data_IF_690059925169
#
_entry.id   IF_690059925169
#
_cell.length_a   1.000
_cell.length_b   1.000
_cell.length_c   1.000
_cell.angle_alpha   90.00
_cell.angle_beta   90.00
_cell.angle_gamma   90.00
#
_symmetry.space_group_name_H-M   'P 1'
#
loop_
_entity.id
_entity.type
_entity.pdbx_description
1 polymer ?
#
# COMPACT_ATOMS: atom_id res chain seq x y z
N UNK A 1 42.36 10.63 13.43
CA UNK A 1 41.97 9.51 13.06
C UNK A 1 40.58 8.88 14.13
N UNK A 2 39.70 9.88 14.18
CA UNK A 2 38.27 9.28 15.18
C UNK A 2 37.30 8.93 13.86
N UNK A 3 37.32 9.94 12.75
CA UNK A 3 36.14 10.05 11.78
C UNK A 3 36.04 9.11 10.92
N UNK A 4 37.19 7.75 10.73
CA UNK A 4 37.09 6.95 9.98
C UNK A 4 36.39 5.35 10.52
N UNK A 5 36.34 5.97 11.43
CA UNK A 5 35.92 4.34 12.64
C UNK A 5 34.14 4.20 11.94
N UNK A 6 33.51 4.75 12.19
CA UNK A 6 31.92 4.97 11.82
C UNK A 6 32.00 4.31 10.13
N UNK A 7 32.16 4.76 9.24
CA UNK A 7 32.68 4.44 7.82
C UNK A 7 33.33 2.86 8.25
N UNK A 8 33.91 2.61 8.55
CA UNK A 8 34.89 1.27 8.58
C UNK A 8 33.54 -0.02 9.23
N UNK A 9 33.01 0.36 10.50
CA UNK A 9 31.78 -0.33 10.37
C UNK A 9 31.01 -0.46 9.98
N UNK A 10 30.53 0.46 8.95
CA UNK A 10 29.28 0.42 7.75
C UNK A 10 30.12 -0.16 6.56
N UNK A 11 31.07 -0.30 6.08
CA UNK A 11 31.61 -0.46 5.02
C UNK A 11 31.15 -2.11 4.80
N UNK A 12 30.98 -3.25 5.73
CA UNK A 12 30.76 -4.33 5.38
C UNK A 12 29.15 -4.52 4.70
N UNK A 13 28.07 -3.82 5.94
CA UNK A 13 26.72 -3.78 4.97
C UNK A 13 26.58 -3.03 3.93
N UNK A 14 27.56 -1.84 3.60
CA UNK A 14 27.48 -1.22 2.38
C UNK A 14 27.75 -1.72 1.34
N UNK A 15 28.83 -2.57 1.24
CA UNK A 15 28.96 -3.67 0.33
C UNK A 15 28.25 -4.27 -0.05
N UNK A 16 27.19 -5.41 1.09
CA UNK A 16 26.70 -6.11 0.64
C UNK A 16 25.58 -5.68 0.01
N UNK A 17 25.06 -4.41 0.18
CA UNK A 17 24.08 -4.02 -0.18
C UNK A 17 24.26 -3.25 -1.23
N UNK A 18 25.28 -3.05 -1.98
CA UNK A 18 25.82 -2.37 -3.22
C UNK A 18 25.67 -4.18 -4.46
N UNK A 19 26.40 -5.26 -3.66
CA UNK A 19 26.43 -5.80 -4.53
C UNK A 19 25.20 -6.87 -4.99
N UNK A 20 24.16 -6.82 -3.76
CA UNK A 20 23.06 -8.14 -3.70
C UNK A 20 21.54 -6.99 -3.88
N UNK A 21 21.84 -5.76 -3.89
CA UNK A 21 20.80 -4.63 -4.50
C UNK A 21 21.21 -4.05 -5.54
N UNK A 22 21.97 -2.92 -5.63
CA UNK A 22 22.39 -2.57 -6.31
C UNK A 22 23.07 -2.49 -7.96
N UNK A 23 23.86 -3.56 -7.84
CA UNK A 23 24.66 -4.10 -8.96
C UNK A 23 23.57 -5.21 -9.54
N UNK A 24 22.43 -6.06 -9.17
CA UNK A 24 21.30 -7.31 -10.10
C UNK A 24 20.29 -5.77 -10.47
N UNK A 25 19.94 -4.56 -9.68
CA UNK A 25 19.00 -3.75 -10.63
C UNK A 25 19.77 -3.32 -11.39
N UNK A 26 21.19 -2.37 -11.61
CA UNK A 26 21.26 -1.52 -12.62
C UNK A 26 21.54 -2.67 -13.55
N UNK A 27 21.94 -4.77 -13.56
CA UNK A 27 22.05 -4.98 -14.42
C UNK A 27 20.93 -5.37 -15.34
N UNK A 28 19.82 -5.30 -14.63
CA UNK A 28 18.38 -5.46 -15.41
C UNK A 28 17.51 -4.06 -15.71
N UNK A 29 18.47 -3.10 -15.27
CA UNK A 29 17.47 -1.22 -15.70
C UNK A 29 18.43 -1.07 -16.94
N UNK A 30 19.58 -1.50 -17.18
CA UNK A 30 20.62 -0.61 -17.84
C UNK A 30 20.26 -1.23 -19.06
N UNK A 31 20.03 -2.42 -19.44
CA UNK A 31 19.67 -2.93 -21.06
C UNK A 31 18.56 -2.17 -21.35
N UNK A 32 17.78 -1.75 -20.98
CA UNK A 32 16.18 -0.99 -21.32
C UNK A 32 16.66 0.38 -21.66
N UNK A 33 17.60 0.84 -21.35
CA UNK A 33 17.83 2.11 -21.29
C UNK A 33 19.33 2.07 -22.62
N UNK A 34 20.18 1.53 -22.85
CA UNK A 34 21.48 1.54 -23.35
C UNK A 34 21.98 -0.51 -24.37
N UNK A 35 20.19 -0.41 -25.50
CA UNK A 35 20.65 -1.79 -26.20
C UNK A 35 20.91 -1.17 -27.33
N UNK A 36 21.77 -1.30 -27.52
CA UNK A 36 23.45 -0.53 -28.80
C UNK A 36 23.42 0.69 -29.30
N UNK A 37 22.74 1.48 -27.72
CA UNK A 37 22.74 3.24 -27.69
C UNK A 37 21.72 3.21 -26.79
N UNK A 38 21.99 4.59 -26.33
CA UNK A 38 21.04 5.47 -25.78
C UNK A 38 19.82 5.79 -26.23
N UNK A 39 18.64 4.63 -25.80
CA UNK A 39 17.72 4.52 -26.52
C UNK A 39 16.38 4.69 -25.68
N UNK A 40 15.14 5.32 -25.71
CA UNK A 40 14.19 5.28 -24.81
C UNK A 40 12.91 4.53 -25.76
N UNK A 41 13.04 3.92 -26.40
CA UNK A 41 12.09 3.72 -27.29
C UNK A 41 11.45 2.35 -26.82
N UNK A 42 11.79 1.35 -25.79
CA UNK A 42 11.19 0.54 -25.25
C UNK A 42 9.98 1.11 -24.07
N UNK A 43 10.06 2.49 -23.79
CA UNK A 43 9.34 3.00 -23.18
C UNK A 43 8.54 4.00 -23.72
N UNK A 44 8.78 4.80 -24.67
CA UNK A 44 7.92 4.91 -25.89
C UNK A 44 6.96 3.71 -26.21
N UNK A 45 7.57 2.69 -26.81
CA UNK A 45 6.63 1.58 -26.94
C UNK A 45 5.47 1.23 -25.82
N UNK A 46 5.90 1.21 -24.34
CA UNK A 46 5.24 0.96 -23.22
C UNK A 46 3.88 1.80 -23.30
N UNK A 47 4.24 3.14 -23.35
CA UNK A 47 3.10 4.27 -23.39
C UNK A 47 2.42 4.75 -24.69
N UNK A 48 2.80 3.94 -25.89
CA UNK A 48 1.92 3.85 -26.46
C UNK A 48 1.24 2.68 -26.93
N UNK A 49 1.72 1.67 -26.12
CA UNK A 49 0.07 0.56 -26.07
C UNK A 49 -0.94 0.85 -25.36
N UNK A 50 -2.43 0.82 -26.03
CA UNK A 50 -3.03 1.17 -24.76
C UNK A 50 -3.80 0.07 -24.21
N UNK A 51 -3.07 -1.55 -24.03
CA UNK A 51 -3.22 -2.44 -23.45
C UNK A 51 -2.20 -1.96 -22.19
N UNK A 52 -0.83 -1.60 -22.40
CA UNK A 52 -0.31 -1.30 -20.81
C UNK A 52 -0.62 -0.40 -20.25
N UNK A 53 -1.09 0.69 -21.15
CA UNK A 53 -1.67 2.05 -20.19
C UNK A 53 -2.77 1.48 -19.44
N UNK A 54 -3.76 0.86 -20.06
CA UNK A 54 -4.77 0.37 -19.33
C UNK A 54 -4.57 -0.57 -18.08
N UNK A 55 -3.53 -1.40 -17.72
CA UNK A 55 -3.08 -1.95 -16.92
C UNK A 55 -1.96 -0.90 -16.04
N UNK A 56 -1.82 0.18 -16.43
CA UNK A 56 -0.99 1.17 -15.66
C UNK A 56 -2.07 2.07 -14.78
N UNK A 57 -2.91 2.52 -15.76
CA UNK A 57 -3.79 3.54 -15.04
C UNK A 57 -5.16 2.63 -14.04
N UNK A 58 -5.37 1.28 -14.15
CA UNK A 58 -5.84 0.70 -13.07
C UNK A 58 -5.16 0.01 -11.93
N UNK A 59 -3.60 -0.16 -12.39
CA UNK A 59 -3.06 -0.24 -11.03
C UNK A 59 -3.02 1.11 -10.22
N UNK A 60 -2.64 2.33 -10.59
CA UNK A 60 -2.58 3.49 -10.25
C UNK A 60 -4.16 3.83 -9.39
N UNK A 61 -4.85 3.74 -10.09
CA UNK A 61 -6.38 3.80 -9.40
C UNK A 61 -6.98 2.31 -8.18
N UNK A 62 -6.26 1.35 -8.78
CA UNK A 62 -6.66 0.58 -7.29
C UNK A 62 -5.91 1.16 -6.06
N UNK A 63 -4.42 1.05 -6.41
CA UNK A 63 -3.64 1.38 -5.61
C UNK A 63 -4.00 2.99 -4.48
N UNK A 64 -4.57 4.08 -5.01
CA UNK A 64 -4.92 5.09 -4.86
C UNK A 64 -6.35 4.59 -3.53
N UNK A 65 -7.41 3.98 -4.17
CA UNK A 65 -8.92 3.24 -3.57
C UNK A 65 -8.35 2.74 -2.62
N UNK A 66 -7.13 1.49 -2.33
CA UNK A 66 -7.01 0.81 -0.93
C UNK A 66 -6.55 1.75 -0.32
N UNK A 67 -5.05 2.94 -0.44
CA UNK A 67 -4.80 2.96 -0.09
C UNK A 67 -5.95 4.95 0.50
N UNK A 68 -6.54 4.88 0.27
CA UNK A 68 -7.83 6.11 0.49
C UNK A 68 -8.91 5.10 1.70
N UNK A 69 -9.27 3.64 1.46
CA UNK A 69 -10.30 3.35 2.17
C UNK A 69 -9.35 3.17 3.66
N UNK A 70 -8.19 2.36 3.37
CA UNK A 70 -7.12 1.93 4.47
C UNK A 70 -6.97 3.02 5.27
N UNK A 71 -6.88 4.28 4.91
CA UNK A 71 -7.10 5.52 5.96
C UNK A 71 -8.24 6.09 6.31
N UNK A 72 -8.86 5.50 6.01
CA UNK A 72 -10.08 6.11 6.30
C UNK A 72 -10.56 5.28 6.96
N UNK A 73 -10.62 3.74 7.26
CA UNK A 73 -10.96 2.98 8.07
C UNK A 73 -9.55 3.13 9.44
N UNK A 74 -8.27 2.97 8.87
CA UNK A 74 -7.09 2.86 9.81
C UNK A 74 -7.55 4.23 10.80
N UNK A 75 -7.54 5.53 10.68
CA UNK A 75 -7.40 6.25 11.27
C UNK A 75 -8.14 6.21 12.10
N UNK A 76 -9.77 5.46 12.51
CA UNK A 76 -10.43 5.55 13.55
C UNK A 76 -10.20 4.40 14.69
N UNK A 77 -9.30 3.39 13.91
CA UNK A 77 -9.11 1.86 14.36
C UNK A 77 -8.27 2.07 14.92
N UNK A 78 -6.61 2.88 14.59
CA UNK A 78 -5.68 2.90 14.81
C UNK A 78 -6.11 3.77 16.58
N UNK A 79 -6.74 5.10 16.28
CA UNK A 79 -7.07 5.87 17.75
C UNK A 79 -7.69 4.63 18.80
N UNK A 80 -8.56 3.99 18.63
CA UNK A 80 -9.33 3.13 19.04
C UNK A 80 -8.41 2.30 19.81
N UNK A 81 -7.58 1.76 19.11
CA UNK A 81 -6.46 0.59 19.81
C UNK A 81 -5.38 1.55 20.92
N UNK A 82 -4.67 2.83 19.99
CA UNK A 82 -4.19 3.54 20.97
C UNK A 82 -4.48 3.61 22.25
N UNK A 83 -5.69 4.15 22.72
CA UNK A 83 -6.93 4.90 23.52
C UNK A 83 -7.28 3.86 24.66
N UNK A 84 -6.88 2.34 24.03
CA UNK A 84 -7.53 1.01 24.51
C UNK A 84 -6.42 0.65 25.94
N UNK A 85 -7.21 0.18 27.00
CA UNK A 85 -6.22 -0.48 28.34
C UNK A 85 -5.21 -1.29 27.75
N UNK A 86 -3.73 -0.86 28.47
CA UNK A 86 -2.98 -1.82 27.48
C UNK A 86 -2.78 -3.49 27.30
N UNK A 87 -3.63 -4.33 28.05
CA UNK A 87 -4.42 -5.42 28.15
C UNK A 87 -4.76 -5.87 26.53
N UNK A 88 -6.35 -4.96 26.40
CA UNK A 88 -6.76 -5.03 24.95
C UNK A 88 -6.46 -4.63 23.68
N UNK A 89 -5.02 -3.73 24.25
CA UNK A 89 -4.52 -3.07 22.87
C UNK A 89 -4.00 -4.24 22.26
N UNK A 90 -2.79 -5.04 23.75
CA UNK A 90 -2.08 -6.22 22.82
C UNK A 90 -3.07 -6.81 22.08
N UNK A 91 -4.22 -7.93 22.34
CA UNK A 91 -5.20 -8.20 21.40
C UNK A 91 -5.65 -7.64 20.81
N UNK A 92 -6.03 -6.33 20.40
CA UNK A 92 -6.21 -5.70 19.33
C UNK A 92 -5.23 -5.46 18.19
N UNK A 93 -4.26 -5.53 18.85
CA UNK A 93 -2.79 -5.57 17.73
C UNK A 93 -2.70 -6.58 17.20
N UNK A 94 -2.52 -7.64 17.87
CA UNK A 94 -2.20 -8.80 17.29
C UNK A 94 -3.61 -9.45 16.24
N UNK A 95 -4.80 -9.53 16.64
CA UNK A 95 -5.94 -9.24 16.01
C UNK A 95 -5.97 -8.24 14.18
N UNK A 96 -5.47 -7.15 14.18
CA UNK A 96 -5.30 -6.62 13.46
C UNK A 96 -3.73 -6.64 12.59
N UNK A 97 -2.66 -7.77 13.18
CA UNK A 97 -1.45 -8.25 12.40
C UNK A 97 -1.91 -9.58 11.69
N UNK A 98 -2.72 -10.57 12.24
CA UNK A 98 -3.45 -11.93 12.02
C UNK A 98 -3.57 -11.68 10.59
N UNK A 99 -3.97 -10.74 9.31
CA UNK A 99 -4.17 -10.63 7.46
C UNK A 99 -2.43 -10.93 7.02
N UNK A 100 -1.57 -10.46 7.96
CA UNK A 100 -0.42 -9.80 7.33
C UNK A 100 0.88 -11.89 7.94
N UNK A 101 -0.08 -12.51 8.81
CA UNK A 101 0.47 -13.52 9.18
C UNK A 101 0.01 -14.65 8.50
N UNK A 102 -0.77 -14.86 7.96
CA UNK A 102 -1.45 -15.46 7.25
C UNK A 102 -1.05 -15.64 5.70
N UNK A 103 -0.54 -17.33 5.18
CA UNK A 103 -0.02 -17.29 3.92
C UNK A 103 -0.58 -16.74 2.66
N UNK A 104 -0.68 -15.94 1.72
CA UNK A 104 -1.07 -15.11 0.89
C UNK A 104 -1.82 -16.13 0.06
N UNK A 105 -1.68 -17.18 -0.18
CA UNK A 105 -2.25 -18.22 -1.72
C UNK A 105 -3.76 -18.58 -0.38
N UNK A 106 -3.91 -18.99 0.64
CA UNK A 106 -4.65 -19.51 1.43
C UNK A 106 -5.90 -18.27 2.04
N UNK A 107 -5.03 -17.29 1.90
CA UNK A 107 -6.03 -15.90 2.58
C UNK A 107 -6.74 -15.67 1.33
N UNK A 108 -6.03 -15.65 -0.56
CA UNK A 108 -6.64 -15.83 -1.69
C UNK A 108 -7.78 -16.80 -1.65
N UNK A 109 -7.81 -17.85 -1.42
CA UNK A 109 -8.61 -18.50 -1.75
C UNK A 109 -9.50 -18.79 -0.29
N UNK A 110 -9.52 -18.07 0.34
CA UNK A 110 -10.89 -18.19 1.23
C UNK A 110 -11.46 -16.76 0.76
N UNK A 111 -11.03 -15.60 0.25
CA UNK A 111 -11.43 -14.80 -0.37
C UNK A 111 -12.10 -14.82 -2.15
N UNK A 112 -11.70 -16.01 -2.71
CA UNK A 112 -12.27 -16.33 -3.49
C UNK A 112 -14.08 -17.60 -3.19
N UNK A 113 -13.51 -18.51 -1.95
CA UNK A 113 -14.96 -18.69 -1.38
C UNK A 113 -15.81 -17.73 -1.05
N UNK A 114 -15.77 -16.69 -0.14
CA UNK A 114 -16.40 -15.52 -0.12
C UNK A 114 -17.38 -15.11 -0.86
N UNK A 115 -16.37 -14.59 -2.04
CA UNK A 115 -16.75 -13.67 -3.24
C UNK A 115 -17.13 -14.27 -4.53
N UNK A 116 -16.98 -15.52 -4.37
CA UNK A 116 -17.27 -16.33 -5.71
C UNK A 116 -19.02 -16.37 -5.87
N UNK A 117 -19.36 -16.62 -6.86
CA UNK A 117 -20.84 -16.61 -7.12
C UNK A 117 -21.85 -17.82 -6.47
N UNK A 118 -21.48 -18.83 -5.82
CA UNK A 118 -21.57 -19.57 -5.04
C UNK A 118 -21.40 -19.26 -3.61
N UNK A 119 -20.68 -17.85 -3.30
CA UNK A 119 -19.78 -17.49 -2.25
C UNK A 119 -20.66 -17.36 -1.01
N UNK A 120 -19.86 -17.24 0.34
CA UNK A 120 -21.04 -16.69 1.43
C UNK A 120 -21.55 -15.57 1.31
N UNK A 121 -21.17 -14.26 0.51
CA UNK A 121 -21.79 -13.27 -0.22
C UNK A 121 -22.98 -13.44 -0.20
N UNK A 122 -22.49 -13.64 -1.35
CA UNK A 122 -23.87 -14.40 -2.60
C UNK A 122 -25.06 -15.04 -1.92
N UNK A 123 -24.89 -16.09 -1.32
CA UNK A 123 -25.77 -16.78 -0.85
C UNK A 123 -26.48 -15.88 0.50
N UNK A 124 -25.69 -15.73 1.10
CA UNK A 124 -26.55 -14.89 2.54
C UNK A 124 -27.18 -13.32 1.64
N UNK A 125 -26.74 -12.50 0.37
CA UNK A 125 -27.47 -11.92 0.01
C UNK A 125 -28.74 -12.40 -0.35
N UNK A 126 -29.01 -13.67 -1.45
CA UNK A 126 -30.19 -14.10 -1.63
C UNK A 126 -31.05 -14.24 -0.95
N UNK A 127 -30.55 -15.30 0.13
CA UNK A 127 -31.46 -15.61 1.54
C UNK A 127 -32.28 -14.49 2.18
N UNK A 128 -31.59 -13.30 2.67
CA UNK A 128 -32.47 -12.28 2.57
C UNK A 128 -33.06 -11.49 1.03
N UNK A 129 -32.90 -11.78 0.51
CA UNK A 129 -33.87 -11.14 -0.39
C UNK A 129 -33.56 -9.92 -0.96
N UNK A 130 -32.30 -9.55 -0.96
CA UNK A 130 -31.70 -8.18 -1.50
C UNK A 130 -31.79 -8.15 -3.05
N UNK A 131 -30.67 -9.41 -3.14
CA UNK A 131 -30.64 -9.68 -4.68
C UNK A 131 -31.30 -10.81 -5.04
N UNK A 132 -31.65 -11.03 -6.27
CA UNK A 132 -32.87 -12.15 -7.21
C UNK A 132 -31.46 -13.07 -8.05
N UNK A 133 -30.64 -12.51 -8.20
CA UNK A 133 -29.48 -13.32 -9.00
C UNK A 133 -28.03 -13.30 -8.12
N UNK A 134 -26.99 -14.36 -8.24
CA UNK A 134 -25.66 -13.50 -7.76
C UNK A 134 -24.99 -12.59 -8.54
N UNK A 135 -24.32 -11.43 -7.97
CA UNK A 135 -23.64 -10.39 -8.45
C UNK A 135 -21.98 -11.29 -8.75
N UNK A 136 -21.44 -11.10 -9.92
CA UNK A 136 -19.98 -11.30 -10.12
C UNK A 136 -19.36 -10.26 -9.35
N UNK A 137 -18.99 -10.74 -8.15
CA UNK A 137 -17.55 -9.71 -7.46
C UNK A 137 -16.02 -10.31 -7.50
N UNK A 138 -15.71 -12.09 -8.28
CA UNK A 138 -15.10 -12.43 -8.13
C UNK A 138 -14.82 -12.42 -10.06
N UNK A 139 -13.17 -12.09 -9.76
CA UNK A 139 -12.16 -11.60 -11.07
C UNK A 139 -12.87 -9.87 -11.71
N UNK A 140 -13.01 -9.25 -10.67
CA UNK A 140 -12.75 -7.73 -10.85
C UNK A 140 -11.60 -6.95 -10.54
N UNK A 141 -12.14 -5.85 -10.84
CA UNK A 141 -11.07 -4.91 -9.69
C UNK A 141 -11.73 -4.73 -8.11
N UNK A 142 -12.82 -4.68 -8.01
CA UNK A 142 -13.81 -4.71 -6.79
C UNK A 142 -12.81 -6.26 -6.06
N UNK A 143 -12.90 -7.21 -6.39
CA UNK A 143 -12.53 -8.65 -5.62
C UNK A 143 -10.45 -7.97 -5.46
N UNK A 144 -10.17 -7.41 -6.32
CA UNK A 144 -8.44 -7.16 -5.75
C UNK A 144 -8.63 -5.96 -5.04
N UNK A 145 -9.34 -4.93 -4.92
CA UNK A 145 -9.14 -3.96 -4.36
C UNK A 145 -9.96 -4.33 -2.52
N UNK A 146 -10.90 -5.29 -2.43
CA UNK A 146 -11.47 -5.55 -0.74
C UNK A 146 -10.22 -6.61 -0.64
N UNK A 147 -9.37 -7.80 -1.46
CA UNK A 147 -8.12 -8.50 -0.74
C UNK A 147 -6.88 -7.43 -0.46
N UNK A 148 -7.07 -6.50 -1.37
CA UNK A 148 -5.80 -5.32 -0.98
C UNK A 148 -5.84 -4.80 0.30
N UNK A 149 -7.32 -4.05 0.68
CA UNK A 149 -7.50 -3.56 1.88
C UNK A 149 -8.01 -4.79 2.95
N UNK A 150 -7.66 -5.61 2.87
CA UNK A 150 -7.33 -6.64 4.29
C UNK A 150 -6.25 -7.06 4.56
N UNK A 151 -5.27 -6.81 3.34
CA UNK A 151 -3.73 -7.20 3.55
C UNK A 151 -3.44 -5.56 3.87
N UNK A 152 -3.41 -4.77 3.60
CA UNK A 152 -2.42 -3.26 3.90
C UNK A 152 -2.82 -2.71 4.95
N UNK A 153 -4.49 -2.36 5.05
CA UNK A 153 -5.15 -2.39 6.37
C UNK A 153 -4.55 -2.30 7.71
N UNK A 154 -3.59 -3.19 8.20
CA UNK A 154 -2.70 -3.51 9.31
C UNK A 154 -1.93 -3.02 9.27
N UNK A 155 -1.30 -2.62 8.18
CA UNK A 155 0.16 -1.47 7.96
C UNK A 155 -0.18 -0.12 8.11
N UNK A 156 -1.33 0.23 7.81
CA UNK A 156 -1.98 1.85 8.26
C UNK A 156 -2.47 1.71 9.46
N UNK A 157 -3.02 0.92 10.11
CA UNK A 157 -3.09 0.84 11.38
C UNK A 157 -1.99 1.11 12.10
N UNK A 158 -1.37 0.01 12.08
CA UNK A 158 0.59 0.20 13.02
C UNK A 158 1.16 1.01 12.97
N UNK A 159 0.90 1.93 12.10
CA UNK A 159 1.52 3.02 11.73
C UNK A 159 0.95 4.08 12.65
N UNK A 160 0.06 4.01 12.34
CA UNK A 160 -0.91 4.94 13.32
C UNK A 160 -1.19 4.98 14.61
N UNK A 161 -1.29 3.71 15.03
CA UNK A 161 -0.83 3.43 16.36
C UNK A 161 -0.07 4.10 17.11
N UNK A 162 1.60 4.01 16.42
CA UNK A 162 2.71 4.44 17.06
C UNK A 162 2.98 6.03 16.73
N UNK A 163 1.94 6.57 16.01
CA UNK A 163 1.77 8.26 15.97
C UNK A 163 0.79 8.58 16.90
N UNK A 164 -0.15 7.91 17.23
CA UNK A 164 -1.37 8.39 18.09
C UNK A 164 -1.05 8.00 19.82
N UNK A 165 -0.53 7.42 19.98
CA UNK A 165 0.42 6.94 20.98
C UNK A 165 1.07 8.03 22.03
N UNK A 166 2.01 8.40 20.58
CA UNK A 166 2.53 9.68 21.03
C UNK A 166 1.75 11.20 21.16
N UNK A 167 0.69 11.02 21.09
CA UNK A 167 -0.21 12.36 21.35
C UNK A 167 -0.57 12.26 22.41
N UNK A 168 -0.43 13.14 23.55
CA UNK A 168 -0.67 13.63 24.77
C UNK A 168 -2.67 13.64 25.22
N UNK A 169 -3.07 12.62 25.99
CA UNK A 169 -4.46 12.49 25.79
C UNK A 169 -5.25 14.08 26.64
N UNK A 170 -4.43 14.54 27.72
CA UNK A 170 -5.06 16.05 27.43
C UNK A 170 -4.94 16.91 26.49
N UNK A 171 -4.60 16.79 25.58
CA UNK A 171 -4.86 17.49 24.71
C UNK A 171 -6.44 17.71 24.22
N UNK A 172 -6.67 16.39 24.23
CA UNK A 172 -8.14 16.12 24.15
C UNK A 172 -9.25 16.37 24.74
N UNK A 173 -8.94 16.05 26.23
CA UNK A 173 -9.75 16.96 27.38
C UNK A 173 -9.42 17.98 27.60
N UNK A 174 -8.57 18.78 27.13
CA UNK A 174 -8.47 20.47 26.81
C UNK A 174 -9.54 20.56 25.74
N UNK A 175 -9.44 20.30 24.94
CA UNK A 175 -10.67 20.34 23.65
C UNK A 175 -11.77 20.28 24.07
N UNK A 176 -12.05 19.04 24.68
CA UNK A 176 -13.49 18.78 25.66
C UNK A 176 -13.96 19.98 26.17
N UNK A 177 -12.90 20.14 27.40
CA UNK A 177 -13.56 21.25 28.47
C UNK A 177 -13.61 22.78 27.63
N UNK A 178 -13.17 23.09 26.80
CA UNK A 178 -13.62 24.52 25.82
C UNK A 178 -14.65 24.23 24.77
N UNK A 179 -15.19 22.73 25.48
CA UNK A 179 -16.53 22.80 24.99
C UNK A 179 -17.11 22.06 23.65
N UNK A 180 -15.72 21.46 22.66
CA UNK A 180 -15.87 20.71 21.44
C UNK A 180 -16.68 19.07 22.30
N UNK A 181 -16.95 18.78 21.15
CA UNK A 181 -17.66 17.25 21.39
C UNK A 181 -16.77 16.47 20.82
N UNK A 182 -16.77 15.01 21.30
CA UNK A 182 -15.61 13.99 21.16
C UNK A 182 -15.50 14.19 19.73
N UNK A 183 -16.36 14.07 18.51
CA UNK A 183 -16.48 13.95 17.33
C UNK A 183 -15.54 15.01 16.53
N UNK A 184 -15.99 16.56 17.47
CA UNK A 184 -15.35 17.56 17.01
C UNK A 184 -13.88 17.69 17.61
N UNK A 185 -13.47 17.33 18.10
CA UNK A 185 -12.11 17.27 18.97
C UNK A 185 -10.82 16.11 18.23
N UNK A 186 -11.68 15.25 17.83
CA UNK A 186 -11.17 14.22 16.95
C UNK A 186 -10.61 14.55 16.14
N UNK A 187 -11.89 15.14 15.05
CA UNK A 187 -11.65 15.62 13.48
C UNK A 187 -10.48 16.90 14.05
N UNK A 188 -10.94 18.06 14.78
CA UNK A 188 -9.75 19.13 14.55
C UNK A 188 -8.35 18.94 15.30
N UNK A 189 -7.93 17.96 16.33
CA UNK A 189 -7.24 17.99 17.06
C UNK A 189 -6.66 16.53 16.62
N UNK A 190 -7.14 15.50 17.02
CA UNK A 190 -6.35 14.50 16.35
C UNK A 190 -6.23 14.28 15.31
N UNK A 191 -6.97 14.74 14.15
CA UNK A 191 -6.78 13.97 12.82
C UNK A 191 -5.39 14.58 12.05
N UNK A 192 -5.46 16.01 12.39
CA UNK A 192 -4.34 16.96 11.89
C UNK A 192 -2.93 16.61 12.73
N UNK A 193 -2.83 16.32 14.19
CA UNK A 193 -2.02 16.16 14.30
C UNK A 193 -1.57 14.33 14.05
N UNK A 194 -2.41 13.15 13.83
CA UNK A 194 -1.68 12.23 12.97
C UNK A 194 -1.61 12.15 11.52
N UNK A 195 -1.81 13.25 10.79
CA UNK A 195 -1.40 13.39 8.85
C UNK A 195 -0.33 12.89 9.23
N UNK A 196 1.64 13.24 9.87
CA UNK A 196 2.13 12.81 9.30
C UNK A 196 2.48 10.83 9.12
N UNK A 197 1.87 10.34 10.44
CA UNK A 197 1.35 8.92 10.34
C UNK A 197 0.67 8.79 9.07
N UNK A 198 -0.73 9.31 8.71
CA UNK A 198 -1.05 8.94 7.67
C UNK A 198 -0.49 9.27 6.48
N UNK A 199 0.50 9.80 6.09
CA UNK A 199 1.19 10.15 5.10
C UNK A 199 1.99 8.71 4.91
N UNK A 200 2.94 8.43 5.78
CA UNK A 200 3.81 7.36 6.10
C UNK A 200 2.97 6.20 5.68
N UNK A 201 1.65 6.02 6.66
CA UNK A 201 1.06 5.16 6.60
C UNK A 201 0.55 4.75 4.93
N UNK A 202 0.10 5.90 4.43
CA UNK A 202 -0.51 5.96 2.70
C UNK A 202 0.65 5.68 1.60
N UNK A 203 1.77 5.94 2.06
CA UNK A 203 2.88 5.54 0.98
C UNK A 203 3.40 3.98 1.30
N UNK A 204 3.49 3.46 2.63
CA UNK A 204 3.65 2.29 2.95
C UNK A 204 2.33 1.12 2.09
N UNK A 205 1.05 1.66 2.38
CA UNK A 205 0.09 0.92 1.83
C UNK A 205 -0.43 0.95 0.04
N UNK A 206 -0.02 2.15 -0.40
CA UNK A 206 0.10 2.21 -1.99
C UNK A 206 1.29 1.90 -2.60
N UNK A 207 2.64 1.56 -2.30
CA UNK A 207 3.65 1.37 -2.69
C UNK A 207 3.44 -0.66 -2.31
N UNK A 208 2.69 -1.26 -1.42
CA UNK A 208 2.40 -2.30 -1.19
C UNK A 208 1.35 -3.05 -2.12
N UNK A 209 0.24 -1.71 -2.20
CA UNK A 209 -0.64 -2.84 -3.65
C UNK A 209 -0.13 -2.30 -4.97
N UNK A 210 1.09 -1.22 -5.13
CA UNK A 210 1.07 -1.36 -6.45
C UNK A 210 2.12 -2.83 -6.72
N UNK A 211 2.71 -3.21 -5.86
CA UNK A 211 3.77 -4.12 -5.76
C UNK A 211 3.10 -5.74 -5.64
N UNK A 212 2.02 -5.48 -5.05
CA UNK A 212 0.87 -6.79 -5.02
C UNK A 212 1.01 -8.01 -5.99
N UNK A 213 1.52 -9.22 -6.01
CA UNK A 213 1.61 -10.05 -6.92
C UNK A 213 0.02 -11.39 -6.42
N UNK A 214 0.19 -11.95 -5.90
CA UNK A 214 -0.40 -13.21 -5.44
C UNK A 214 -2.09 -12.55 -5.08
N UNK A 215 -2.43 -11.60 -4.39
CA UNK A 215 -3.85 -10.81 -4.25
C UNK A 215 -4.50 -10.88 -5.53
N UNK A 216 -4.25 -9.77 -6.08
CA UNK A 216 -4.11 -9.54 -7.71
C UNK A 216 -4.57 -10.76 -9.07
N UNK A 217 -3.43 -11.44 -8.76
CA UNK A 217 -3.16 -12.55 -9.79
C UNK A 217 -4.50 -13.56 -9.51
N UNK A 218 -4.95 -13.94 -8.07
CA UNK A 218 -5.74 -14.76 -7.84
C UNK A 218 -7.40 -14.66 -7.72
N UNK A 219 -7.61 -12.89 -7.39
CA UNK A 219 -8.83 -12.41 -7.22
C UNK A 219 -8.64 -11.80 -8.58
N UNK A 220 -8.17 -11.08 -9.12
CA UNK A 220 -8.57 -10.46 -10.26
C UNK A 220 -8.70 -11.33 -11.56
N UNK A 221 -7.61 -12.50 -11.85
CA UNK A 221 -7.51 -13.12 -13.09
C UNK A 221 -6.91 -12.83 -14.15
N UNK A 222 -6.82 -12.81 -15.20
CA UNK A 222 -6.18 -12.26 -16.26
C UNK A 222 -6.73 -11.26 -16.94
N UNK A 223 -8.03 -10.72 -16.53
CA UNK A 223 -8.82 -9.62 -17.27
C UNK A 223 -8.31 -8.29 -16.39
N UNK A 224 -8.08 -8.66 -15.52
CA UNK A 224 -7.89 -7.51 -14.65
C UNK A 224 -6.06 -7.03 -13.57
N UNK A 225 -5.35 -7.44 -14.71
CA UNK A 225 -3.66 -7.47 -14.20
C UNK A 225 -3.87 -6.20 -13.73
N UNK A 226 -2.86 -6.35 -12.81
CA UNK A 226 -1.88 -4.98 -12.32
C UNK A 226 -0.57 -4.89 -12.72
N UNK A 227 0.97 -3.72 -12.80
CA UNK A 227 1.66 -3.97 -13.35
C UNK A 227 2.41 -5.06 -12.61
N UNK A 228 2.50 -5.77 -11.28
CA UNK A 228 2.92 -6.76 -11.02
C UNK A 228 2.85 -7.79 -11.23
N UNK A 229 1.59 -8.17 -11.67
CA UNK A 229 1.43 -9.20 -12.43
C UNK A 229 1.80 -9.37 -14.30
N UNK A 230 1.76 -7.93 -14.75
CA UNK A 230 1.66 -8.11 -15.88
C UNK A 230 2.96 -7.95 -15.74
N UNK A 231 4.08 -7.39 -15.19
CA UNK A 231 5.60 -8.14 -14.76
C UNK A 231 6.03 -9.63 -14.66
N UNK A 232 5.30 -10.23 -13.98
CA UNK A 232 5.49 -11.78 -13.86
C UNK A 232 5.29 -12.29 -15.09
N UNK A 233 3.85 -12.04 -15.87
CA UNK A 233 3.45 -12.71 -17.08
C UNK A 233 4.70 -12.56 -18.26
N UNK A 234 5.60 -11.31 -18.53
CA UNK A 234 6.10 -10.94 -19.44
C UNK A 234 7.48 -11.94 -19.18
N UNK A 235 7.84 -11.87 -17.93
CA UNK A 235 9.25 -12.32 -17.27
C UNK A 235 8.81 -14.06 -17.21
N UNK A 236 8.30 -14.36 -16.64
CA UNK A 236 7.38 -16.16 -16.31
C UNK A 236 7.02 -16.69 -17.10
N UNK A 237 5.76 -16.18 -17.80
CA UNK A 237 5.06 -16.80 -19.21
C UNK A 237 5.73 -16.72 -20.37
N UNK A 238 5.95 -15.70 -20.76
CA UNK A 238 6.37 -15.11 -22.20
C UNK A 238 8.14 -15.44 -22.38
N UNK A 239 8.65 -14.81 -21.57
CA UNK A 239 10.17 -14.98 -21.45
C UNK A 239 10.79 -13.80 -22.12
N UNK A 240 10.35 -12.88 -21.66
CA UNK A 240 10.10 -11.25 -22.13
C UNK A 240 10.67 -10.48 -21.31
N UNK A 241 12.10 -11.14 -20.37
CA UNK A 241 12.61 -9.90 -19.62
C UNK A 241 13.03 -8.84 -19.93
N UNK A 242 13.33 -8.47 -21.47
CA UNK A 242 13.11 -6.84 -21.66
C UNK A 242 12.01 -6.18 -21.17
N UNK A 243 10.90 -6.66 -21.97
CA UNK A 243 9.66 -6.02 -21.13
C UNK A 243 9.10 -5.82 -19.65
N UNK A 244 9.84 -7.04 -19.19
CA UNK A 244 9.25 -7.22 -17.37
C UNK A 244 10.38 -5.99 -16.91
N UNK A 245 11.35 -5.72 -17.25
CA UNK A 245 12.18 -4.85 -17.13
C UNK A 245 11.92 -3.11 -17.42
N UNK A 246 10.99 -3.16 -18.09
CA UNK A 246 10.31 -1.72 -18.51
C UNK A 246 9.66 -1.32 -17.52
N UNK A 247 8.83 -2.65 -17.16
CA UNK A 247 7.55 -3.07 -16.14
C UNK A 247 8.11 -2.16 -15.08
N UNK A 248 9.04 -3.09 -14.58
CA UNK A 248 10.36 -2.50 -12.93
C UNK A 248 10.30 -1.06 -13.00
N UNK A 249 10.72 -0.80 -14.09
CA UNK A 249 11.27 0.64 -13.93
C UNK A 249 10.27 1.64 -13.72
N UNK A 250 9.33 1.35 -14.26
CA UNK A 250 8.05 2.36 -14.69
C UNK A 250 7.29 2.05 -13.16
N UNK A 251 7.45 1.05 -12.48
CA UNK A 251 6.86 0.55 -11.13
C UNK A 251 7.67 1.86 -10.57
N UNK A 252 9.01 1.59 -10.63
CA UNK A 252 9.86 2.42 -9.28
C UNK A 252 9.78 3.60 -9.58
N UNK A 253 9.66 4.52 -10.69
CA UNK A 253 9.72 6.10 -10.98
C UNK A 253 8.30 6.41 -10.79
N UNK A 254 7.79 5.44 -10.74
CA UNK A 254 5.86 6.06 -10.09
C UNK A 254 5.82 5.52 -8.58
N UNK A 255 6.43 5.35 -8.15
CA UNK A 255 6.72 4.85 -6.51
C UNK A 255 7.57 5.99 -6.11
N UNK A 256 8.66 6.43 -6.56
CA UNK A 256 9.33 7.46 -6.21
C UNK A 256 8.54 8.72 -6.27
N UNK A 257 7.96 9.02 -7.46
CA UNK A 257 6.73 10.08 -7.95
C UNK A 257 5.70 10.22 -7.15
N UNK A 258 5.03 9.32 -6.43
CA UNK A 258 4.22 9.42 -5.47
C UNK A 258 4.56 9.22 -3.82
N UNK A 259 5.52 8.89 -3.90
CA UNK A 259 6.29 9.20 -2.11
C UNK A 259 6.52 10.69 -2.13
N UNK A 260 7.06 11.07 -3.25
CA UNK A 260 7.35 12.68 -3.49
C UNK A 260 5.81 13.32 -3.60
N UNK A 261 5.18 13.35 -4.06
CA UNK A 261 3.40 13.89 -3.79
C UNK A 261 3.01 13.51 -2.41
N UNK A 262 2.89 12.35 -1.57
CA UNK A 262 2.88 11.92 -0.79
C UNK A 262 3.33 12.94 0.48
N UNK A 263 4.71 13.04 0.41
CA UNK A 263 5.51 13.88 1.30
C UNK A 263 5.43 15.63 0.79
N UNK A 264 5.23 15.89 -0.16
CA UNK A 264 5.25 17.33 -0.50
C UNK A 264 3.45 17.48 -0.05
N UNK A 265 2.59 16.69 -0.06
CA UNK A 265 1.49 17.20 0.69
C UNK A 265 1.18 17.50 2.00
N UNK A 266 2.31 16.25 3.06
CA UNK A 266 2.77 16.61 4.02
C UNK A 266 3.34 17.96 4.56
N UNK A 267 4.31 18.19 4.01
CA UNK A 267 4.68 19.32 4.15
C UNK A 267 4.02 20.53 4.15
N UNK A 268 2.84 20.59 3.39
CA UNK A 268 2.25 21.99 3.48
C UNK A 268 0.72 21.23 4.35
N UNK A 269 0.66 19.94 5.04
CA UNK A 269 -0.43 19.80 6.06
C UNK A 269 0.38 19.88 6.91
N UNK A 270 1.42 19.84 7.50
CA UNK A 270 2.30 20.20 8.99
C UNK A 270 2.69 21.34 9.13
N UNK A 271 1.69 22.10 9.75
CA UNK A 271 1.75 23.47 10.50
C UNK A 271 3.08 23.84 11.71
N UNK A 272 3.25 22.49 12.31
CA UNK A 272 4.34 22.22 13.35
C UNK A 272 5.52 23.09 13.02
N UNK A 273 6.24 23.03 11.89
CA UNK A 273 7.41 23.93 11.46
C UNK A 273 7.21 25.21 11.65
N UNK A 274 6.04 26.16 11.17
CA UNK A 274 5.89 27.34 11.49
C UNK A 274 5.43 27.75 13.01
N UNK A 275 5.01 27.21 14.18
CA UNK A 275 5.19 27.27 15.39
C UNK A 275 6.31 27.44 16.03
N UNK A 276 7.67 26.92 15.42
CA UNK A 276 8.81 26.62 15.62
C UNK A 276 9.91 27.83 15.35
N UNK A 277 9.80 28.25 13.91
CA UNK A 277 10.06 29.68 13.32
C UNK A 277 10.05 31.21 14.17
#
# INVERSE_FOLDING_TARGET
>A
MKKSIPYLILAPGLILLIFFLVMPLVSILLPTVFEGGFSLTAYQQFFSDSYNISIFIRTIRVSLIVTLISALCGVPTAYYIARSPKKWRSLLMALTLFPLLTNSVIRSFAWINILGQNGVINNFLLSIGVIKQPIVMLYTEFSIIVGSIYLFLPIMVMTLVGVVENIDPEIMESAETLGANRFSAFMKVILPLSIPGIIVGSVLVFTGTLTAYTTPQLLGGNKNMLLATFLYQKAMALGDWSGASVIAFVMIVTTIVVMRVFNWIAGKADKRGELNA
#
